data_IF_862404777799
#
_entry.id   IF_862404777799
#
_cell.length_a   1.000
_cell.length_b   1.000
_cell.length_c   1.000
_cell.angle_alpha   90.00
_cell.angle_beta   90.00
_cell.angle_gamma   90.00
#
_symmetry.space_group_name_H-M   'P 1'
#
loop_
_entity.id
_entity.type
_entity.pdbx_description
1 polymer ?
#
# COMPACT_ATOMS: atom_id res chain seq x y z
N UNK A 1 -23.68 -29.48 -16.43
CA UNK A 1 -22.24 -29.97 -16.58
C UNK A 1 -21.84 -28.99 -17.10
N UNK A 2 -21.14 -27.54 -16.45
CA UNK A 2 -19.76 -26.84 -17.26
C UNK A 2 -19.43 -26.87 -16.74
N UNK A 3 -17.87 -26.71 -17.69
CA UNK A 3 -16.58 -27.39 -17.60
C UNK A 3 -15.68 -26.16 -17.03
N UNK A 4 -14.78 -26.44 -16.08
CA UNK A 4 -13.81 -25.02 -14.95
C UNK A 4 -12.86 -24.55 -16.19
N UNK A 5 -13.68 -23.09 -16.16
CA UNK A 5 -13.04 -21.71 -16.55
C UNK A 5 -11.99 -21.73 -16.20
N UNK A 6 -11.01 -21.89 -17.65
CA UNK A 6 -9.70 -21.12 -17.24
C UNK A 6 -8.98 -19.99 -16.36
N UNK A 7 -8.40 -20.11 -15.07
CA UNK A 7 -8.09 -18.67 -14.66
C UNK A 7 -7.80 -17.60 -15.51
N UNK A 8 -7.23 -16.40 -15.25
CA UNK A 8 -6.84 -15.20 -15.67
C UNK A 8 -5.22 -15.17 -15.46
N UNK A 9 -5.17 -15.03 -17.58
CA UNK A 9 -3.85 -15.08 -17.64
C UNK A 9 -2.72 -14.50 -16.40
N UNK A 10 -1.03 -15.03 -16.42
CA UNK A 10 -0.66 -14.39 -15.64
C UNK A 10 0.55 -13.30 -16.48
N UNK A 11 0.20 -12.30 -16.57
CA UNK A 11 1.42 -11.69 -16.87
C UNK A 11 2.36 -11.36 -15.49
N UNK A 12 3.96 -11.87 -15.87
CA UNK A 12 4.15 -12.25 -14.72
C UNK A 12 4.64 -11.19 -13.30
N UNK A 13 3.89 -11.41 -12.44
CA UNK A 13 4.19 -10.29 -11.48
C UNK A 13 5.72 -10.04 -10.53
N UNK A 14 5.74 -8.96 -10.87
CA UNK A 14 7.26 -8.44 -10.59
C UNK A 14 7.56 -8.67 -9.44
N UNK A 15 7.11 -10.10 -8.23
CA UNK A 15 7.63 -9.83 -6.98
C UNK A 15 7.01 -11.38 -7.10
N UNK A 16 8.39 -12.03 -5.92
CA UNK A 16 8.29 -13.19 -5.37
C UNK A 16 7.17 -13.74 -4.17
N UNK A 17 6.30 -14.79 -4.84
CA UNK A 17 5.53 -15.25 -3.58
C UNK A 17 6.18 -16.18 -3.06
N UNK A 18 6.14 -16.04 -1.38
CA UNK A 18 6.73 -17.29 -0.67
C UNK A 18 5.17 -17.71 0.60
N UNK A 19 4.98 -18.65 0.24
CA UNK A 19 3.86 -19.46 0.97
C UNK A 19 4.23 -20.06 2.59
N UNK A 20 4.20 -19.32 3.51
CA UNK A 20 4.76 -20.28 4.71
C UNK A 20 3.44 -20.84 5.67
N UNK A 21 3.61 -22.11 6.20
CA UNK A 21 2.23 -22.51 6.91
C UNK A 21 2.84 -22.73 8.48
N UNK A 22 4.17 -22.07 8.83
CA UNK A 22 4.49 -22.37 10.34
C UNK A 22 5.11 -20.81 10.68
N UNK A 23 5.24 -20.15 11.93
CA UNK A 23 6.07 -19.21 12.56
C UNK A 23 7.39 -19.31 12.36
N UNK A 24 7.72 -20.57 12.67
CA UNK A 24 8.94 -21.20 12.11
C UNK A 24 9.54 -21.03 11.00
N UNK A 25 8.88 -21.24 9.91
CA UNK A 25 9.64 -21.17 8.50
C UNK A 25 9.37 -19.39 8.68
N UNK A 26 8.62 -18.90 9.19
CA UNK A 26 9.14 -17.20 8.99
C UNK A 26 10.24 -17.10 9.63
N UNK A 27 10.00 -17.00 10.54
CA UNK A 27 11.63 -17.10 11.59
C UNK A 27 12.97 -16.91 10.61
N UNK A 28 12.61 -18.10 10.47
CA UNK A 28 14.25 -18.63 9.73
C UNK A 28 14.28 -17.64 7.98
N UNK A 29 13.24 -17.42 8.07
CA UNK A 29 13.27 -16.13 6.69
C UNK A 29 13.92 -14.53 7.32
N UNK A 30 13.23 -14.23 7.96
CA UNK A 30 13.86 -13.24 9.11
C UNK A 30 15.02 -12.81 9.54
N UNK A 31 15.82 -13.95 10.20
CA UNK A 31 16.86 -13.77 11.56
C UNK A 31 17.57 -14.37 10.51
N UNK A 32 18.38 -14.93 9.45
CA UNK A 32 19.21 -15.13 8.77
C UNK A 32 19.71 -15.37 7.37
N UNK A 33 18.72 -13.58 7.17
CA UNK A 33 18.35 -13.61 5.85
C UNK A 33 18.78 -12.34 5.03
N UNK A 34 18.71 -11.86 3.43
CA UNK A 34 18.49 -10.91 2.99
C UNK A 34 17.96 -9.94 3.03
N UNK A 35 16.67 -10.41 4.00
CA UNK A 35 16.26 -9.02 3.95
C UNK A 35 16.33 -8.35 4.94
N UNK A 36 17.44 -8.22 5.68
CA UNK A 36 17.63 -7.31 6.73
C UNK A 36 17.76 -5.84 5.83
N UNK A 37 17.13 -4.87 6.73
CA UNK A 37 17.06 -3.76 6.47
C UNK A 37 15.92 -3.54 4.95
N UNK A 38 14.85 -4.24 5.13
CA UNK A 38 13.75 -4.32 3.70
C UNK A 38 12.83 -3.82 4.93
N UNK A 39 11.78 -2.93 4.36
CA UNK A 39 10.64 -2.55 4.88
C UNK A 39 9.57 -3.75 4.90
N UNK A 40 8.88 -4.24 5.31
CA UNK A 40 7.57 -4.55 5.34
C UNK A 40 6.28 -4.07 5.63
N UNK A 41 4.93 -4.90 5.20
CA UNK A 41 3.91 -4.44 5.64
C UNK A 41 2.96 -5.15 5.62
N UNK A 42 2.00 -5.34 6.57
CA UNK A 42 1.13 -6.82 7.04
C UNK A 42 0.08 -6.16 6.20
N UNK A 43 -1.06 -7.32 5.84
CA UNK A 43 -2.39 -7.35 5.39
C UNK A 43 -2.96 -8.51 5.96
N UNK A 44 -4.32 -8.31 6.23
CA UNK A 44 -5.22 -9.58 6.83
C UNK A 44 -5.39 -10.30 5.84
N UNK A 45 -5.70 -10.08 4.02
CA UNK A 45 -6.45 -10.72 3.51
C UNK A 45 -4.56 -10.77 2.39
N UNK A 46 -4.33 -12.50 2.01
CA UNK A 46 -3.45 -12.32 1.24
C UNK A 46 -3.85 -12.41 -0.55
N UNK A 47 -4.94 -12.48 -0.36
CA UNK A 47 -5.37 -12.28 -1.70
C UNK A 47 -5.66 -11.18 -2.22
N UNK A 48 -5.90 -10.09 -1.81
CA UNK A 48 -6.40 -9.06 -1.78
C UNK A 48 -4.95 -8.25 -2.67
N UNK A 49 -5.27 -7.67 -3.72
CA UNK A 49 -3.90 -6.98 -4.02
C UNK A 49 -3.58 -5.50 -3.39
N UNK A 50 -1.97 -5.05 -3.06
CA UNK A 50 -1.30 -3.91 -2.39
C UNK A 50 -2.43 -2.73 -2.93
N UNK A 51 -3.70 -2.11 -2.19
CA UNK A 51 -4.21 -1.01 -2.78
C UNK A 51 -4.24 -0.07 -1.38
N UNK A 52 -3.86 1.38 -1.45
CA UNK A 52 -3.81 2.36 -0.81
C UNK A 52 -5.45 2.21 -0.08
N UNK A 53 -5.31 2.80 0.84
CA UNK A 53 -6.65 3.47 1.66
C UNK A 53 -7.88 3.79 0.53
N UNK A 54 -7.08 5.44 0.14
CA UNK A 54 -7.88 5.71 -0.84
C UNK A 54 -8.36 5.09 -1.98
N UNK A 55 -7.56 4.14 -2.61
CA UNK A 55 -7.82 2.96 -3.72
C UNK A 55 -8.73 2.45 -3.41
N UNK A 56 -9.20 1.76 -2.10
CA UNK A 56 -9.91 0.95 -1.94
C UNK A 56 -11.10 1.88 -1.73
N UNK A 57 -11.14 2.92 -0.99
CA UNK A 57 -12.48 3.87 -1.00
C UNK A 57 -12.94 4.22 -2.28
N UNK A 58 -12.28 4.64 -3.42
CA UNK A 58 -12.57 4.32 -4.81
C UNK A 58 -13.15 3.58 -5.30
N UNK A 59 -12.69 2.38 -5.20
CA UNK A 59 -13.37 0.92 -5.45
C UNK A 59 -14.64 0.84 -4.94
N UNK A 60 -14.55 0.57 -3.58
CA UNK A 60 -16.10 0.20 -2.66
C UNK A 60 -17.52 1.50 -3.40
N UNK A 61 -16.75 2.56 -3.50
CA UNK A 61 -17.81 3.78 -4.14
C UNK A 61 -17.80 3.41 -5.90
N UNK A 62 -17.09 2.62 -6.16
CA UNK A 62 -17.60 2.42 -7.72
C UNK A 62 -17.41 3.42 -8.59
N UNK A 63 -16.03 4.43 -8.22
CA UNK A 63 -15.71 5.63 -8.66
C UNK A 63 -14.70 5.71 -10.02
N UNK A 64 -15.39 5.94 -10.82
CA UNK A 64 -14.69 5.78 -12.35
C UNK A 64 -13.04 5.58 -11.91
N UNK A 65 -11.89 4.94 -12.10
CA UNK A 65 -10.57 4.98 -12.16
C UNK A 65 -10.01 6.18 -13.13
N UNK A 66 -10.80 6.95 -13.89
CA UNK A 66 -10.44 8.22 -15.11
C UNK A 66 -10.37 9.07 -14.03
N UNK A 67 -11.32 9.26 -12.84
CA UNK A 67 -11.34 10.23 -11.95
C UNK A 67 -10.55 10.31 -10.77
N UNK A 68 -10.06 9.27 -10.60
CA UNK A 68 -9.40 9.01 -9.14
C UNK A 68 -8.34 9.88 -9.00
N UNK A 69 -7.30 10.45 -9.89
CA UNK A 69 -6.27 12.17 -9.64
C UNK A 69 -7.10 13.18 -9.12
N UNK A 70 -7.87 13.47 -10.19
CA UNK A 70 -8.65 14.87 -9.77
C UNK A 70 -10.13 14.49 -8.27
N UNK A 71 -9.99 13.54 -8.51
CA UNK A 71 -10.63 13.47 -7.10
C UNK A 71 -9.73 13.54 -6.27
N UNK A 72 -8.43 13.08 -5.90
CA UNK A 72 -7.50 13.06 -4.69
C UNK A 72 -6.98 14.36 -5.08
N UNK A 73 -6.79 14.66 -6.08
CA UNK A 73 -6.66 16.52 -5.46
C UNK A 73 -7.43 17.42 -5.53
N UNK A 74 -8.82 16.83 -5.54
CA UNK A 74 -10.20 17.93 -5.19
C UNK A 74 -9.99 17.43 -2.90
N UNK A 75 -9.76 16.62 -2.83
CA UNK A 75 -9.61 16.19 -1.05
C UNK A 75 -8.76 16.59 -0.66
N UNK A 76 -7.80 16.83 -0.97
CA UNK A 76 -6.25 17.31 -1.13
C UNK A 76 -6.48 18.71 -0.51
N UNK A 77 -6.77 19.94 -1.60
CA UNK A 77 -7.23 20.78 -1.73
C UNK A 77 -8.63 21.64 -0.61
N UNK A 78 -9.34 20.48 -0.52
CA UNK A 78 -10.36 20.74 0.97
C UNK A 78 -9.98 20.51 2.26
N UNK A 79 -9.24 19.42 2.02
CA UNK A 79 -8.22 19.22 3.40
C UNK A 79 -7.10 20.41 3.85
N UNK A 80 -6.41 21.07 2.72
CA UNK A 80 -5.13 22.24 3.38
C UNK A 80 -6.25 23.17 3.40
N UNK A 81 -7.43 23.45 2.76
CA UNK A 81 -8.45 24.61 2.71
C UNK A 81 -8.93 24.67 4.64
N UNK A 82 -9.02 23.38 4.71
CA UNK A 82 -9.49 23.52 6.20
C UNK A 82 -8.82 23.34 7.61
N UNK A 83 -7.67 22.58 7.03
CA UNK A 83 -6.84 22.41 8.62
C UNK A 83 -5.95 23.21 8.94
N UNK A 84 -5.48 24.36 8.04
CA UNK A 84 -5.45 25.92 8.45
C UNK A 84 -6.19 26.50 9.42
N UNK A 85 -7.30 26.47 9.65
CA UNK A 85 -8.56 26.64 10.64
C UNK A 85 -8.58 25.87 11.77
N UNK A 86 -8.02 24.54 11.84
CA UNK A 86 -8.04 23.90 13.46
C UNK A 86 -6.22 23.62 13.66
N UNK A 87 -5.53 23.18 12.95
CA UNK A 87 -4.01 23.35 12.98
C UNK A 87 -3.24 24.02 13.42
N UNK A 88 -2.35 24.28 14.45
CA UNK A 88 -1.48 25.79 14.66
C UNK A 88 -0.48 25.54 13.52
N UNK A 89 0.05 24.39 13.28
CA UNK A 89 1.43 24.00 12.64
C UNK A 89 0.76 23.03 11.29
N UNK A 90 0.92 23.60 10.26
CA UNK A 90 0.69 22.78 9.06
C UNK A 90 1.67 23.03 8.03
N UNK A 91 2.07 21.92 6.99
CA UNK A 91 3.64 21.57 6.37
C UNK A 91 2.84 23.13 5.30
N UNK A 92 4.27 22.96 4.21
CA UNK A 92 4.25 24.35 3.82
C UNK A 92 3.35 23.41 2.29
N UNK A 93 3.07 24.82 1.74
CA UNK A 93 1.80 24.45 0.45
C UNK A 93 1.94 23.65 -0.04
N UNK A 94 3.02 23.67 -0.79
CA UNK A 94 3.76 22.63 -1.82
C UNK A 94 4.06 21.66 -1.50
N UNK A 95 4.18 21.06 -0.18
CA UNK A 95 4.46 19.72 0.22
C UNK A 95 3.52 18.61 0.39
N UNK A 96 2.97 18.60 -0.70
CA UNK A 96 1.98 17.45 -0.73
C UNK A 96 2.22 16.19 -0.19
N UNK A 97 3.00 16.05 0.13
CA UNK A 97 3.53 14.32 0.65
C UNK A 97 3.71 14.72 2.20
N UNK A 98 3.95 15.64 2.78
CA UNK A 98 3.74 16.07 4.20
C UNK A 98 2.26 16.32 4.49
N UNK A 99 1.60 17.15 3.12
CA UNK A 99 -0.11 16.57 3.60
C UNK A 99 -0.75 15.90 3.21
N UNK A 100 -0.20 14.94 2.46
CA UNK A 100 -0.89 13.40 2.62
C UNK A 100 -0.73 13.07 3.95
N UNK A 101 0.49 13.08 4.83
CA UNK A 101 0.84 12.48 5.88
C UNK A 101 -0.19 12.89 6.82
N UNK A 102 -0.33 14.35 6.92
CA UNK A 102 -0.91 14.55 7.81
C UNK A 102 -2.85 14.37 7.90
N UNK A 103 -3.24 14.38 6.75
CA UNK A 103 -4.39 14.02 6.07
C UNK A 103 -4.62 12.42 6.85
N UNK A 104 -3.77 11.62 6.88
CA UNK A 104 -3.49 10.10 7.40
C UNK A 104 -3.73 10.35 8.76
N UNK A 105 -3.03 11.30 9.42
CA UNK A 105 -3.43 10.73 10.71
C UNK A 105 -4.20 11.45 11.26
N UNK A 106 -5.16 12.50 10.33
CA UNK A 106 -6.42 12.52 11.06
C UNK A 106 -7.38 11.51 10.13
N UNK A 107 -7.39 10.62 9.44
CA UNK A 107 -8.02 9.36 9.75
C UNK A 107 -8.47 9.41 8.00
N UNK A 108 -8.17 10.80 7.37
CA UNK A 108 -8.63 10.42 5.56
C UNK A 108 -7.44 9.52 5.06
N UNK A 109 -8.68 8.97 4.07
CA UNK A 109 -8.19 7.93 3.15
C UNK A 109 -7.06 8.97 2.11
N UNK A 110 -5.62 8.38 1.89
CA UNK A 110 -4.90 9.00 0.71
C UNK A 110 -3.87 7.82 0.01
N UNK A 111 -3.31 8.43 -0.56
CA UNK A 111 -2.73 7.18 -1.87
C UNK A 111 -1.71 6.79 -0.99
N UNK A 112 -1.14 7.00 0.47
CA UNK A 112 0.20 6.65 0.98
C UNK A 112 0.21 4.91 1.44
N UNK A 113 1.08 4.36 1.33
CA UNK A 113 1.02 2.71 1.96
C UNK A 113 1.83 3.36 3.43
N UNK A 114 1.70 2.09 4.39
CA UNK A 114 2.61 1.82 5.52
C UNK A 114 3.56 0.80 5.54
N UNK A 115 4.62 1.28 5.90
CA UNK A 115 5.92 -0.31 5.78
C UNK A 115 6.37 0.38 7.17
N UNK A 116 6.56 -0.73 7.70
CA UNK A 116 7.54 -0.85 9.03
C UNK A 116 8.88 -1.84 8.76
N UNK A 117 10.15 -1.03 9.77
CA UNK A 117 11.15 -2.05 9.67
C UNK A 117 11.07 -3.03 10.74
N UNK A 118 10.19 -3.36 10.84
CA UNK A 118 9.96 -4.44 12.00
C UNK A 118 9.08 -5.73 11.03
N UNK A 119 9.68 -6.60 10.90
CA UNK A 119 8.95 -7.38 10.51
C UNK A 119 8.10 -8.07 11.15
N UNK A 120 8.48 -8.22 12.61
CA UNK A 120 7.21 -8.58 13.46
C UNK A 120 5.62 -8.10 14.18
N UNK A 121 6.16 -6.36 13.66
CA UNK A 121 4.78 -5.59 13.79
C UNK A 121 4.01 -5.64 12.01
N UNK A 122 4.93 -6.42 10.66
CA UNK A 122 3.97 -6.36 9.66
C UNK A 122 3.53 -7.91 10.13
N UNK A 123 4.07 -8.44 10.56
CA UNK A 123 3.07 -9.96 11.20
C UNK A 123 1.75 -10.08 12.01
N UNK A 124 1.88 -8.95 13.12
CA UNK A 124 1.05 -9.24 14.06
C UNK A 124 -0.08 -8.06 13.07
N UNK A 125 0.14 -7.35 12.52
CA UNK A 125 -1.06 -6.63 11.09
C UNK A 125 -1.53 -7.68 10.19
N UNK A 126 -0.74 -8.76 9.74
CA UNK A 126 -0.88 -9.36 9.05
C UNK A 126 -1.99 -11.14 9.50
N UNK A 127 -1.94 -11.10 11.00
CA UNK A 127 -2.20 -12.02 11.87
C UNK A 127 -3.68 -11.05 12.55
N UNK A 128 -3.67 -10.39 12.85
CA UNK A 128 -4.45 -9.70 13.96
C UNK A 128 -5.78 -9.56 13.54
N UNK A 129 -7.09 -10.40 13.61
CA UNK A 129 -8.26 -10.21 13.49
C UNK A 129 -8.46 -10.77 12.40
N UNK A 130 -7.24 -11.59 11.50
CA UNK A 130 -7.62 -12.37 9.94
C UNK A 130 -8.08 -13.95 10.30
N UNK A 131 -9.34 -14.24 9.61
CA UNK A 131 -10.07 -15.22 9.60
C UNK A 131 -9.61 -16.33 8.61
N UNK A 132 -8.08 -15.59 7.75
CA UNK A 132 -8.05 -16.39 6.47
C UNK A 132 -6.51 -15.99 6.47
N UNK A 133 -6.06 -16.68 5.23
CA UNK A 133 -4.27 -16.48 4.99
C UNK A 133 -4.05 -14.73 4.92
N UNK A 134 -2.95 -14.46 5.80
CA UNK A 134 -2.30 -13.15 6.26
C UNK A 134 -1.20 -12.96 5.16
N UNK A 135 -0.99 -11.89 4.68
CA UNK A 135 -0.31 -11.31 3.54
C UNK A 135 1.09 -10.67 4.60
N UNK A 136 2.20 -10.58 4.26
CA UNK A 136 3.11 -10.28 4.92
C UNK A 136 3.86 -9.82 2.82
N UNK A 137 4.01 -7.81 2.70
CA UNK A 137 4.87 -7.72 2.23
C UNK A 137 5.95 -6.97 2.14
N UNK A 138 7.26 -7.70 1.65
CA UNK A 138 8.82 -6.93 1.79
C UNK A 138 8.80 -6.72 0.77
N UNK A 139 9.60 -5.39 1.13
CA UNK A 139 10.63 -4.51 0.09
C UNK A 139 11.92 -3.85 0.25
N UNK A 140 12.67 -4.27 -0.46
CA UNK A 140 13.80 -3.46 -0.45
C UNK A 140 13.98 -2.19 -0.88
N UNK A 141 14.52 -1.30 -0.03
CA UNK A 141 14.15 0.41 -0.36
C UNK A 141 15.35 0.73 -1.44
N UNK A 142 16.32 0.05 -0.71
CA UNK A 142 17.67 0.39 -1.93
C UNK A 142 17.70 0.01 -3.14
N UNK A 143 16.90 -1.40 -3.71
CA UNK A 143 16.58 -1.47 -4.60
C UNK A 143 15.28 -0.52 -5.43
N UNK A 144 14.34 -0.26 -4.77
CA UNK A 144 13.28 0.61 -5.07
C UNK A 144 13.66 2.04 -5.42
N UNK A 145 14.62 2.15 -5.08
CA UNK A 145 15.37 3.79 -5.13
C UNK A 145 16.35 3.79 -6.63
N UNK A 146 16.55 2.62 -6.67
CA UNK A 146 17.29 2.44 -8.24
C UNK A 146 16.35 2.36 -9.35
N UNK A 147 15.28 1.95 -9.44
CA UNK A 147 14.29 2.11 -10.23
C UNK A 147 13.90 3.40 -10.55
N UNK A 148 14.24 3.73 -11.61
CA UNK A 148 13.87 5.31 -11.68
C UNK A 148 12.56 5.46 -11.41
N UNK A 149 12.17 6.67 -10.77
CA UNK A 149 11.35 7.25 -10.18
C UNK A 149 10.05 7.27 -11.32
N UNK A 150 9.39 6.14 -11.18
CA UNK A 150 8.13 6.43 -11.93
C UNK A 150 7.69 8.08 -12.21
N UNK A 151 7.72 8.65 -13.13
CA UNK A 151 7.02 9.95 -13.51
C UNK A 151 5.50 10.31 -13.02
N UNK A 152 5.50 10.78 -11.65
CA UNK A 152 4.36 10.52 -10.91
C UNK A 152 3.35 11.66 -11.93
N UNK A 153 3.93 12.79 -12.44
CA UNK A 153 3.11 13.57 -13.16
C UNK A 153 2.04 12.93 -14.60
N UNK A 154 2.16 11.70 -14.53
CA UNK A 154 1.64 10.35 -15.42
C UNK A 154 0.74 9.80 -14.29
N UNK A 155 -0.38 10.48 -14.27
CA UNK A 155 -1.78 9.25 -13.41
C UNK A 155 -2.02 8.14 -14.94
N UNK A 156 -1.96 7.00 -14.18
CA UNK A 156 -1.94 5.63 -14.81
C UNK A 156 -0.87 4.56 -15.62
N UNK A 157 0.32 4.77 -14.85
CA UNK A 157 1.41 4.19 -15.53
C UNK A 157 1.24 2.52 -15.51
N UNK A 158 0.09 2.60 -14.27
CA UNK A 158 0.04 0.73 -13.55
C UNK A 158 -0.64 -0.52 -14.62
N UNK A 159 -0.16 -0.01 -16.42
CA UNK A 159 -0.68 -1.09 -16.81
C UNK A 159 -0.19 -1.93 -17.71
N UNK A 160 0.92 -2.87 -17.80
CA UNK A 160 0.79 -4.28 -18.38
C UNK A 160 0.61 -5.81 -17.18
#
# INVERSE_FOLDING_TARGET
MRGPGEGPKTGATPYKVITLNSWEEYLSIISDSPYQNWAFRGQRDASAPLFSALSRYFMAFQVDPRAWPEQEKRILRIFKRKAIHFLQHVPDRDDDFQWLALMQDHGAPTRLLDFTWSPYVAAFFALQSTTHDGGIWACNPVEIEKLKAVDLEKPGSFRK
#
